data_IF_768733213456
#
_entry.id   IF_768733213456
#
_cell.length_a   1.000
_cell.length_b   1.000
_cell.length_c   1.000
_cell.angle_alpha   90.00
_cell.angle_beta   90.00
_cell.angle_gamma   90.00
#
_symmetry.space_group_name_H-M   'P 1'
#
loop_
_entity.id
_entity.type
_entity.pdbx_description
1 polymer ?
#
# COMPACT_ATOMS: atom_id res chain seq x y z
N UNK A 1 13.16 -8.25 15.95
CA UNK A 1 12.79 -6.71 15.06
C UNK A 1 11.92 -5.92 15.53
N UNK A 2 12.46 -4.73 16.27
CA UNK A 2 10.84 -3.74 16.02
C UNK A 2 9.94 -3.82 15.10
N UNK A 3 8.68 -3.88 15.32
CA UNK A 3 7.35 -4.08 14.07
C UNK A 3 7.36 -2.94 13.20
N UNK A 4 7.27 -2.27 12.08
CA UNK A 4 7.35 -1.73 11.42
C UNK A 4 5.75 -0.89 11.21
N UNK A 5 5.38 0.36 11.95
CA UNK A 5 4.41 0.93 11.87
C UNK A 5 4.10 1.80 10.62
N UNK A 6 2.63 1.33 9.98
CA UNK A 6 2.49 1.82 8.84
C UNK A 6 1.12 2.71 9.33
N UNK A 7 1.28 3.60 9.32
CA UNK A 7 0.36 5.12 9.83
C UNK A 7 -0.13 5.50 8.69
N UNK A 8 -1.67 4.68 8.04
CA UNK A 8 -2.09 5.50 7.09
C UNK A 8 -3.21 6.75 6.64
N UNK A 9 -2.65 6.66 5.62
CA UNK A 9 -3.03 8.20 5.11
C UNK A 9 -4.01 7.76 4.03
N UNK A 10 -5.02 8.61 4.09
CA UNK A 10 -6.41 8.08 3.18
C UNK A 10 -6.40 9.23 2.26
N UNK A 11 -6.13 8.75 0.79
CA UNK A 11 -6.34 9.66 -0.63
C UNK A 11 -7.51 9.45 -1.32
N UNK A 12 -7.94 10.14 -1.84
CA UNK A 12 -8.98 9.51 -3.71
C UNK A 12 -8.16 9.62 -4.33
N UNK A 13 -6.87 9.82 -4.64
CA UNK A 13 -6.50 9.85 -6.21
C UNK A 13 -4.56 9.27 -5.68
N UNK A 14 -4.15 8.88 -7.08
CA UNK A 14 -2.86 8.88 -6.78
C UNK A 14 -1.66 10.45 -6.85
N UNK A 15 -2.36 10.97 -7.08
CA UNK A 15 -1.91 12.64 -7.63
C UNK A 15 -2.01 13.19 -5.74
N UNK A 16 -2.96 13.12 -5.23
CA UNK A 16 -3.18 13.37 -3.98
C UNK A 16 -1.57 12.63 -2.83
N UNK A 17 -1.99 11.65 -3.05
CA UNK A 17 -1.13 10.52 -2.61
C UNK A 17 0.40 11.49 -2.97
N UNK A 18 0.72 10.99 -3.92
CA UNK A 18 2.13 11.76 -4.68
C UNK A 18 2.76 12.96 -3.98
N UNK A 19 1.47 13.88 -4.18
CA UNK A 19 1.99 15.12 -3.77
C UNK A 19 2.35 15.38 -1.89
N UNK A 20 1.57 14.28 -1.14
CA UNK A 20 2.11 14.19 0.18
C UNK A 20 3.11 13.57 0.95
N UNK A 21 3.79 12.69 -0.42
CA UNK A 21 4.66 11.98 -0.11
C UNK A 21 6.13 12.14 -0.83
N UNK A 22 6.00 13.21 -1.66
CA UNK A 22 7.22 13.74 -2.50
C UNK A 22 8.59 13.65 -1.51
N UNK A 23 9.37 12.49 -2.42
CA UNK A 23 10.92 12.66 -1.77
C UNK A 23 10.90 11.80 -0.23
N UNK A 24 9.81 11.18 -0.23
CA UNK A 24 9.85 10.09 0.82
C UNK A 24 9.45 9.13 0.88
N UNK A 25 10.19 7.85 1.24
CA UNK A 25 9.68 6.67 0.73
C UNK A 25 8.36 5.86 1.13
N UNK A 26 7.42 5.33 0.92
CA UNK A 26 6.04 4.86 1.14
C UNK A 26 5.85 3.48 0.44
N UNK A 27 5.22 3.00 1.04
CA UNK A 27 4.29 1.88 0.67
C UNK A 27 2.79 2.56 0.70
N UNK A 28 2.50 1.58 -0.70
CA UNK A 28 0.56 1.76 -0.86
C UNK A 28 -0.46 0.99 -1.35
N UNK A 29 -1.35 1.39 -0.91
CA UNK A 29 -2.34 0.35 -1.37
C UNK A 29 -3.61 1.18 -1.86
N UNK A 30 -3.91 0.40 -3.08
CA UNK A 30 -5.17 0.62 -4.22
C UNK A 30 -6.08 -0.24 -3.17
N UNK A 31 -7.62 0.86 -3.10
CA UNK A 31 -8.78 0.05 -2.47
C UNK A 31 -9.58 -0.13 -4.18
N UNK A 32 -10.87 -0.52 -3.75
CA UNK A 32 -12.02 -0.88 -4.45
C UNK A 32 -12.91 0.56 -3.60
N UNK A 33 -14.26 0.85 -3.62
CA UNK A 33 -14.92 1.90 -3.11
C UNK A 33 -15.08 1.48 -1.69
N UNK A 34 -15.14 0.05 -1.59
CA UNK A 34 -15.41 -0.50 -0.21
C UNK A 34 -14.45 -0.67 0.41
N UNK A 35 -13.30 -0.22 0.26
CA UNK A 35 -12.19 -0.53 0.72
C UNK A 35 -11.05 -1.64 1.12
N UNK A 36 -11.95 -2.89 -0.28
CA UNK A 36 -10.83 -4.06 -0.61
C UNK A 36 -9.49 -3.25 -1.05
N UNK A 37 -8.70 -4.53 -0.44
CA UNK A 37 -7.16 -4.13 -0.91
C UNK A 37 -7.52 -4.90 -2.72
N UNK A 38 -6.69 -4.12 -3.36
CA UNK A 38 -6.83 -4.32 -4.68
C UNK A 38 -5.30 -4.78 -5.24
N UNK A 39 -4.63 -3.68 -4.96
CA UNK A 39 -3.53 -3.76 -4.81
C UNK A 39 -2.21 -3.03 -3.37
N UNK A 40 -0.88 -3.54 -4.10
CA UNK A 40 -0.01 -3.01 -2.88
C UNK A 40 1.09 -2.46 -3.25
N UNK A 41 1.92 -1.51 -3.29
CA UNK A 41 3.19 -1.43 -4.34
C UNK A 41 4.17 -0.29 -2.82
N UNK A 42 5.49 -0.07 -3.10
CA UNK A 42 6.16 0.71 -2.59
C UNK A 42 7.37 1.73 -3.79
N UNK A 43 7.14 2.67 -3.09
CA UNK A 43 7.98 3.55 -3.71
C UNK A 43 9.31 4.24 -2.93
N UNK A 44 10.33 4.89 -3.48
CA UNK A 44 11.36 5.79 -3.01
C UNK A 44 10.94 6.78 -3.33
N UNK A 45 10.18 7.85 -4.17
CA UNK A 45 9.88 8.76 -4.78
C UNK A 45 8.59 8.66 -6.15
N UNK A 46 7.01 8.56 -5.02
CA UNK A 46 5.87 8.47 -5.45
C UNK A 46 5.65 9.32 -6.93
N UNK A 47 6.70 10.64 -7.16
CA UNK A 47 6.66 11.54 -7.65
C UNK A 47 7.26 11.28 -9.01
N UNK A 48 8.36 10.39 -8.75
CA UNK A 48 9.35 10.13 -10.20
C UNK A 48 8.63 8.76 -10.60
N UNK A 49 7.90 7.79 -9.92
CA UNK A 49 6.82 7.06 -10.31
C UNK A 49 6.05 7.46 -11.23
N UNK A 50 5.26 8.60 -10.89
CA UNK A 50 4.11 9.19 -12.51
C UNK A 50 4.74 9.81 -13.34
N UNK A 51 5.92 10.46 -13.28
CA UNK A 51 6.77 10.89 -14.62
C UNK A 51 7.07 9.81 -14.98
N UNK A 52 7.18 8.40 -15.09
CA UNK A 52 7.50 7.41 -15.99
C UNK A 52 6.33 6.83 -16.53
N UNK A 53 5.22 7.26 -16.57
CA UNK A 53 3.60 6.95 -17.31
C UNK A 53 3.28 5.81 -16.83
N UNK A 54 3.39 4.87 -15.97
CA UNK A 54 2.65 3.83 -15.20
C UNK A 54 2.14 4.32 -14.34
N UNK A 55 1.90 5.18 -13.38
CA UNK A 55 1.38 5.80 -12.44
C UNK A 55 -0.11 7.15 -13.22
N UNK A 56 0.68 7.46 -14.64
CA UNK A 56 -0.47 7.97 -15.28
C UNK A 56 -1.79 7.28 -15.49
N UNK A 57 -0.92 6.37 -15.99
CA UNK A 57 -2.17 4.66 -16.68
C UNK A 57 -3.35 4.51 -15.52
N UNK A 58 -2.12 4.45 -14.39
CA UNK A 58 -2.99 4.08 -12.67
C UNK A 58 -4.51 5.13 -12.46
N UNK A 59 -4.08 6.53 -12.65
CA UNK A 59 -4.61 7.74 -12.54
C UNK A 59 -5.82 7.66 -13.24
N UNK A 60 -5.61 7.39 -14.59
CA UNK A 60 -6.38 7.29 -15.48
C UNK A 60 -7.42 6.03 -15.63
N UNK A 61 -6.91 4.69 -15.30
CA UNK A 61 -7.69 3.91 -14.87
C UNK A 61 -8.64 3.80 -13.79
N UNK A 62 -8.34 4.34 -12.66
CA UNK A 62 -9.05 4.86 -11.42
C UNK A 62 -10.06 5.61 -12.01
N UNK A 63 -10.25 7.22 -12.71
CA UNK A 63 -10.73 8.07 -12.57
C UNK A 63 -12.27 7.60 -12.56
N UNK A 64 -13.05 7.91 -12.35
CA UNK A 64 -14.15 7.67 -12.10
C UNK A 64 -15.33 6.24 -11.31
N UNK A 65 -13.71 5.28 -11.22
CA UNK A 65 -13.98 4.38 -10.45
C UNK A 65 -14.71 3.88 -8.73
N UNK A 66 -14.40 5.13 -8.05
CA UNK A 66 -14.08 5.33 -6.83
C UNK A 66 -13.24 4.71 -6.31
N UNK A 67 -12.27 4.22 -6.69
CA UNK A 67 -11.03 3.76 -6.21
C UNK A 67 -10.46 4.47 -5.44
N UNK A 68 -9.91 4.26 -3.97
CA UNK A 68 -9.51 4.89 -3.28
C UNK A 68 -8.18 4.64 -2.59
N UNK A 69 -7.36 5.33 -2.51
CA UNK A 69 -5.18 4.94 -2.20
C UNK A 69 -5.14 5.51 -0.61
N UNK A 70 -4.01 4.27 0.01
CA UNK A 70 -3.77 4.62 1.16
C UNK A 70 -2.73 4.77 1.09
N UNK A 71 -1.84 5.44 1.76
CA UNK A 71 -0.42 5.73 2.06
C UNK A 71 0.11 5.51 3.47
N UNK A 72 1.74 4.99 4.32
CA UNK A 72 2.13 5.01 4.92
C UNK A 72 3.87 5.05 4.73
N UNK A 73 4.65 5.76 5.63
CA UNK A 73 5.66 6.03 5.29
C UNK A 73 6.42 4.75 5.51
N UNK A 74 7.08 4.44 4.82
CA UNK A 74 8.06 3.18 4.43
C UNK A 74 9.99 3.29 4.71
N UNK A 75 10.55 2.38 5.08
CA UNK A 75 12.08 2.64 5.78
C UNK A 75 12.34 3.34 4.45
N UNK A 76 13.72 3.78 4.50
CA UNK A 76 14.76 4.42 3.87
C UNK A 76 15.19 3.40 2.74
N UNK A 77 15.78 2.27 3.48
CA UNK A 77 15.98 0.94 2.87
C UNK A 77 15.77 0.33 2.05
N UNK A 78 15.94 0.33 0.68
CA UNK A 78 14.87 -0.53 -0.47
C UNK A 78 14.77 -1.86 0.06
N UNK A 79 15.96 -2.35 0.79
CA UNK A 79 15.61 -3.94 0.50
C UNK A 79 14.60 -3.97 1.66
N UNK A 80 14.65 -3.70 2.71
CA UNK A 80 13.74 -3.45 4.19
C UNK A 80 12.40 -2.97 3.63
N UNK A 81 12.07 -2.53 2.52
CA UNK A 81 10.96 -1.63 2.13
C UNK A 81 9.88 -2.54 1.11
N UNK A 82 11.02 -3.30 0.17
CA UNK A 82 10.88 -4.15 -0.87
C UNK A 82 10.21 -5.24 -0.15
N UNK A 83 10.78 -6.13 1.16
CA UNK A 83 10.62 -7.18 2.00
C UNK A 83 9.31 -6.89 2.76
N UNK A 84 9.18 -5.70 2.93
CA UNK A 84 7.78 -5.25 3.43
C UNK A 84 6.79 -5.41 2.56
N UNK A 85 6.82 -4.98 1.46
CA UNK A 85 5.77 -4.55 0.37
C UNK A 85 5.79 -5.87 -0.40
N UNK A 86 6.29 -7.00 -0.30
CA UNK A 86 6.45 -8.58 -0.46
C UNK A 86 5.73 -9.16 0.91
N UNK A 87 5.85 -9.11 1.70
CA UNK A 87 4.92 -9.56 3.44
C UNK A 87 3.80 -9.05 3.02
N UNK A 88 3.43 -7.96 2.90
CA UNK A 88 1.73 -7.63 2.65
C UNK A 88 1.09 -8.05 1.47
N UNK A 89 1.96 -8.23 0.29
CA UNK A 89 1.15 -8.71 -0.71
C UNK A 89 1.12 -10.31 -0.72
N UNK A 90 1.71 -11.05 0.40
CA UNK A 90 1.25 -12.37 0.57
C UNK A 90 0.14 -12.39 1.64
N UNK A 91 0.82 -11.89 2.96
CA UNK A 91 -0.55 -11.69 3.82
C UNK A 91 -2.06 -11.17 3.39
N UNK A 92 -2.18 -10.17 2.42
CA UNK A 92 -3.09 -9.94 2.35
C UNK A 92 -3.86 -10.44 1.05
N UNK A 93 -3.18 -10.91 0.25
CA UNK A 93 -3.47 -11.44 -1.61
C UNK A 93 -4.24 -10.93 -2.10
N UNK A 94 -3.53 -9.63 -2.58
CA UNK A 94 -4.17 -8.57 -3.62
C UNK A 94 -5.04 -9.04 -4.88
N UNK A 95 -5.65 -8.68 -5.48
CA UNK A 95 -6.28 -8.92 -6.74
C UNK A 95 -4.96 -8.88 -8.28
N UNK A 96 -4.49 -7.78 -7.84
CA UNK A 96 -3.60 -6.67 -8.99
C UNK A 96 -1.97 -7.10 -8.58
N UNK A 97 -1.96 -7.81 -7.54
CA UNK A 97 0.01 -8.12 -7.59
C UNK A 97 0.22 -9.59 -8.28
N UNK A 98 0.69 -9.61 -8.91
CA UNK A 98 1.39 -11.29 -9.85
C UNK A 98 2.40 -11.45 -9.07
N UNK A 99 2.76 -10.64 -8.23
CA UNK A 99 4.05 -11.31 -7.87
C UNK A 99 4.36 -11.84 -6.49
N UNK A 100 4.85 -12.02 -5.61
CA UNK A 100 5.07 -11.98 -3.80
C UNK A 100 3.66 -13.03 -3.61
N UNK A 101 2.14 -13.12 -4.55
CA UNK A 101 1.34 -13.75 -3.55
C UNK A 101 1.34 -15.03 -3.60
N UNK A 102 1.91 -15.97 -4.21
CA UNK A 102 1.57 -17.60 -4.55
C UNK A 102 3.28 -17.88 -3.24
N UNK A 103 4.29 -17.13 -3.16
CA UNK A 103 5.17 -17.73 -1.98
C UNK A 103 5.83 -16.64 -1.00
N UNK A 104 5.91 -16.84 0.10
CA UNK A 104 6.22 -15.99 1.44
C UNK A 104 7.39 -15.46 0.27
N UNK A 105 7.46 -14.58 1.53
CA UNK A 105 8.91 -13.63 0.89
C UNK A 105 10.29 -14.15 1.90
N UNK A 106 11.06 -14.36 0.90
CA UNK A 106 12.66 -15.45 1.69
C UNK A 106 12.88 -13.74 2.70
N UNK A 107 12.55 -12.63 2.91
CA UNK A 107 12.89 -12.14 4.21
C UNK A 107 11.20 -11.82 4.89
N UNK A 108 10.63 -11.85 6.23
CA UNK A 108 9.44 -11.17 6.37
C UNK A 108 9.61 -10.03 7.46
N UNK A 109 8.89 -9.31 7.64
CA UNK A 109 8.69 -7.87 8.25
C UNK A 109 7.82 -7.76 9.03
N UNK A 110 7.89 -8.01 9.91
CA UNK A 110 6.70 -7.77 11.04
C UNK A 110 6.74 -6.64 10.73
N UNK A 111 4.76 -6.06 11.07
CA UNK A 111 4.18 -4.79 10.69
C UNK A 111 2.89 -4.45 11.40
N UNK A 112 2.61 -3.39 12.02
CA UNK A 112 1.27 -2.80 12.08
C UNK A 112 0.77 -1.77 11.74
N UNK A 113 -0.65 -1.98 11.45
CA UNK A 113 -1.30 -1.05 11.04
C UNK A 113 -2.07 0.03 11.80
N UNK A 114 -1.42 1.16 11.50
CA UNK A 114 -2.09 2.07 12.46
C UNK A 114 -3.25 3.44 11.86
N UNK A 115 -3.67 4.47 12.13
CA UNK A 115 -4.72 6.01 11.34
C UNK A 115 -5.66 5.46 10.29
N UNK A 116 -5.37 5.76 9.18
CA UNK A 116 -6.65 5.75 8.52
C UNK A 116 -6.65 3.83 7.79
N UNK A 117 -6.75 3.09 8.64
CA UNK A 117 -7.10 1.41 8.36
C UNK A 117 -8.28 1.49 7.04
N UNK A 118 -7.65 0.98 5.70
CA UNK A 118 -8.70 0.19 5.31
C UNK A 118 -9.40 -0.68 5.31
N UNK A 119 -11.17 -0.40 5.54
CA UNK A 119 -11.92 -1.33 5.96
C UNK A 119 -12.04 -3.25 6.13
N UNK A 120 -11.70 -3.31 5.19
CA UNK A 120 -10.61 -4.62 4.56
C UNK A 120 -9.61 -5.09 5.45
N UNK A 121 -9.08 -4.11 6.02
CA UNK A 121 -7.87 -4.66 6.96
C UNK A 121 -7.88 -4.09 8.28
N UNK A 122 -9.44 -3.74 8.79
CA UNK A 122 -9.54 -3.88 10.08
C UNK A 122 -9.54 -5.11 10.89
N UNK A 123 -9.06 -5.50 11.30
CA UNK A 123 -9.39 -6.35 12.65
C UNK A 123 -10.76 -6.70 12.64
N UNK A 124 -11.52 -7.73 12.20
CA UNK A 124 -12.87 -8.18 12.36
C UNK A 124 -13.26 -8.21 14.03
N UNK A 125 -13.80 -7.10 14.74
CA UNK A 125 -14.12 -6.79 15.83
C UNK A 125 -14.97 -8.14 16.07
N UNK A 126 -13.99 -9.64 16.36
CA UNK A 126 -14.82 -10.53 17.18
C UNK A 126 -15.38 -10.03 18.27
N UNK A 127 -17.00 -9.94 17.83
CA UNK A 127 -17.70 -9.96 19.09
C UNK A 127 -17.26 -11.39 20.29
N UNK A 128 -16.77 -10.61 21.37
CA UNK A 128 -16.59 -11.27 22.91
C UNK A 128 -18.20 -11.87 23.15
N UNK A 129 -18.34 -13.21 22.42
CA UNK A 129 -19.31 -13.70 23.52
C UNK A 129 -19.07 -14.13 24.78
#
# INVERSE_FOLDING_TARGET
>A
MPSVELEWKRFTGFLALREAFRATPCLYLQTDPQECVLRVGESDDPWNRYKGGSAYALEAAIHGSGNLFFAAAAPKDQTERRALEATLIYDLQPRYNNQHRDFPPVRRVDYVHQGAIPRGLRPSVQQQA
#
